data_IF_311658273067
#
_entry.id   IF_311658273067
#
_cell.length_a   1.000
_cell.length_b   1.000
_cell.length_c   1.000
_cell.angle_alpha   90.00
_cell.angle_beta   90.00
_cell.angle_gamma   90.00
#
_symmetry.space_group_name_H-M   'P 1'
#
loop_
_entity.id
_entity.type
_entity.pdbx_description
1 polymer ?
#
# COMPACT_ATOMS: atom_id res chain seq x y z
N UNK A 1 -43.77 -57.63 1.95
CA UNK A 1 -42.36 -57.64 2.62
C UNK A 1 -41.20 -56.43 1.90
N UNK A 2 -41.49 -55.07 2.38
CA UNK A 2 -40.85 -54.36 1.28
C UNK A 2 -39.80 -53.87 2.70
N UNK A 3 -38.40 -54.18 2.09
CA UNK A 3 -36.94 -53.49 2.58
C UNK A 3 -36.77 -52.10 1.95
N UNK A 4 -36.91 -51.23 2.75
CA UNK A 4 -36.57 -49.88 2.54
C UNK A 4 -34.95 -49.95 2.91
N UNK A 5 -33.98 -49.54 1.84
CA UNK A 5 -33.05 -49.47 1.91
C UNK A 5 -32.82 -47.70 1.92
N UNK A 6 -32.49 -47.92 3.55
CA UNK A 6 -31.78 -46.24 3.62
C UNK A 6 -30.36 -46.04 3.10
N UNK A 7 -30.76 -45.25 2.32
CA UNK A 7 -29.64 -44.22 1.83
C UNK A 7 -28.90 -43.44 3.16
N UNK A 8 -27.62 -44.29 3.60
CA UNK A 8 -26.94 -43.33 4.50
C UNK A 8 -25.82 -42.33 3.69
N UNK A 9 -26.55 -41.22 4.06
CA UNK A 9 -25.40 -39.73 4.00
C UNK A 9 -24.46 -39.71 4.52
N UNK A 10 -23.86 -40.39 3.80
CA UNK A 10 -22.35 -39.96 4.73
C UNK A 10 -21.77 -38.31 4.52
N UNK A 11 -21.21 -37.45 6.05
CA UNK A 11 -21.68 -36.32 6.10
C UNK A 11 -20.21 -35.92 5.12
N UNK A 12 -20.12 -35.30 4.21
CA UNK A 12 -19.43 -34.17 3.68
C UNK A 12 -18.48 -33.16 4.56
N UNK A 13 -17.27 -34.08 4.48
CA UNK A 13 -16.27 -33.03 5.30
C UNK A 13 -16.18 -31.84 4.86
N UNK A 14 -16.64 -31.24 5.63
CA UNK A 14 -16.34 -29.80 5.63
C UNK A 14 -15.14 -29.63 5.63
N UNK A 15 -14.15 -28.78 4.57
CA UNK A 15 -12.65 -28.93 4.64
C UNK A 15 -12.96 -27.16 5.55
N UNK A 16 -11.79 -27.12 6.50
CA UNK A 16 -11.87 -26.07 7.09
C UNK A 16 -10.68 -24.98 6.20
N UNK A 17 -11.84 -24.11 5.61
CA UNK A 17 -10.89 -22.64 5.50
C UNK A 17 -10.23 -22.22 5.80
N UNK A 18 -9.00 -22.99 6.41
CA UNK A 18 -8.69 -22.22 7.91
C UNK A 18 -7.47 -21.10 7.04
N UNK A 19 -7.38 -20.64 6.27
CA UNK A 19 -6.26 -19.76 5.73
C UNK A 19 -6.63 -17.99 5.03
N UNK A 20 -8.12 -18.12 4.57
CA UNK A 20 -8.76 -17.26 3.95
C UNK A 20 -8.65 -15.97 4.90
N UNK A 21 -8.50 -15.84 6.46
CA UNK A 21 -8.52 -14.47 7.36
C UNK A 21 -7.69 -14.51 7.55
N UNK A 22 -6.67 -15.45 7.36
CA UNK A 22 -4.79 -15.14 7.92
C UNK A 22 -4.49 -14.61 6.63
N UNK A 23 -4.42 -14.67 5.77
CA UNK A 23 -4.17 -14.47 4.33
C UNK A 23 -4.60 -12.93 4.56
N UNK A 24 -5.93 -12.31 4.62
CA UNK A 24 -6.28 -11.29 4.63
C UNK A 24 -5.78 -9.63 5.24
N UNK A 25 -5.51 -10.62 6.64
CA UNK A 25 -4.95 -9.76 8.01
C UNK A 25 -3.85 -9.74 7.17
N UNK A 26 -2.60 -10.56 7.10
CA UNK A 26 -1.45 -10.55 6.86
C UNK A 26 -0.84 -9.40 5.27
N UNK A 27 -1.96 -9.17 4.31
CA UNK A 27 -2.19 -7.87 3.53
C UNK A 27 -2.54 -6.67 3.56
N UNK A 28 -3.07 -6.86 5.16
CA UNK A 28 -3.59 -5.60 5.73
C UNK A 28 -2.47 -4.94 6.60
N UNK A 29 -1.72 -5.94 6.81
CA UNK A 29 -0.50 -5.87 7.80
C UNK A 29 0.92 -5.15 6.78
N UNK A 30 0.73 -5.92 5.72
CA UNK A 30 1.89 -5.45 4.91
C UNK A 30 1.76 -4.11 4.37
N UNK A 31 -0.19 -3.74 3.84
CA UNK A 31 0.26 -2.33 3.59
C UNK A 31 0.52 -1.31 4.77
N UNK A 32 0.46 -1.99 5.42
CA UNK A 32 0.81 -0.76 7.01
C UNK A 32 2.64 -0.82 7.12
N UNK A 33 2.83 -1.71 7.14
CA UNK A 33 4.59 -1.75 6.98
C UNK A 33 5.18 -0.87 5.13
N UNK A 34 4.11 -1.34 4.32
CA UNK A 34 4.38 -0.26 3.36
C UNK A 34 4.67 1.10 3.50
N UNK A 35 3.09 1.33 4.24
CA UNK A 35 3.18 2.84 4.55
C UNK A 35 3.86 3.12 5.37
N UNK A 36 4.78 2.50 6.76
CA UNK A 36 5.78 3.10 7.19
C UNK A 36 6.96 3.41 6.28
N UNK A 37 6.96 2.71 5.14
CA UNK A 37 8.30 1.97 4.25
C UNK A 37 7.92 3.77 3.32
N UNK A 38 7.04 4.02 2.59
CA UNK A 38 6.61 5.09 1.67
C UNK A 38 6.73 6.50 2.67
N UNK A 39 6.28 6.55 4.10
CA UNK A 39 6.51 7.71 5.15
C UNK A 39 8.44 8.28 5.35
N UNK A 40 8.90 6.75 5.44
CA UNK A 40 10.31 6.71 5.65
C UNK A 40 10.78 7.57 4.53
N UNK A 41 10.39 7.35 3.08
CA UNK A 41 10.80 8.15 1.45
C UNK A 41 10.50 9.17 2.07
N UNK A 42 9.09 9.84 2.23
CA UNK A 42 8.83 10.92 2.59
C UNK A 42 9.81 12.20 3.77
N UNK A 43 10.13 11.39 4.40
CA UNK A 43 10.89 12.08 6.08
C UNK A 43 11.18 13.65 5.66
N UNK A 44 11.67 13.77 4.41
CA UNK A 44 12.34 15.14 4.38
C UNK A 44 11.82 16.15 3.74
N UNK A 45 10.04 15.52 3.25
CA UNK A 45 9.31 16.70 2.83
C UNK A 45 8.58 17.20 3.85
N UNK A 46 8.41 18.54 3.32
CA UNK A 46 7.75 19.41 4.86
C UNK A 46 6.40 18.93 4.80
N UNK A 47 5.67 18.13 4.46
CA UNK A 47 4.16 18.27 5.06
C UNK A 47 3.90 16.63 4.24
N UNK A 48 2.51 15.84 4.72
CA UNK A 48 2.17 15.11 3.95
C UNK A 48 0.84 14.36 4.94
N UNK A 49 0.31 13.91 4.00
CA UNK A 49 -1.20 13.15 4.71
C UNK A 49 -1.29 11.24 4.54
N UNK A 50 -0.62 10.88 5.19
CA UNK A 50 -1.41 9.18 4.65
C UNK A 50 -2.57 8.49 4.98
N UNK A 51 -3.34 8.28 3.94
CA UNK A 51 -4.81 7.57 4.45
C UNK A 51 -4.36 6.17 3.41
N UNK A 52 -5.37 5.40 4.65
CA UNK A 52 -4.89 4.23 4.56
C UNK A 52 -6.60 3.56 4.51
N UNK A 53 -6.53 2.50 3.43
CA UNK A 53 -7.77 1.60 3.15
C UNK A 53 -9.38 3.14 3.46
N UNK A 54 -9.14 3.70 2.53
CA UNK A 54 -10.33 4.47 2.05
C UNK A 54 -10.47 4.50 0.78
N UNK A 55 -9.97 5.71 0.30
CA UNK A 55 -10.03 5.82 -1.09
C UNK A 55 -9.24 4.81 -2.19
N UNK A 56 -7.73 4.20 -1.91
CA UNK A 56 -7.46 3.08 -1.95
C UNK A 56 -6.36 2.59 -1.13
N UNK A 57 -5.66 1.25 -1.30
CA UNK A 57 -4.97 0.82 -0.23
C UNK A 57 -4.06 1.93 0.36
N UNK A 58 -3.78 2.82 -0.07
CA UNK A 58 -2.64 3.66 0.36
C UNK A 58 -2.99 4.83 -0.39
N UNK A 59 -3.02 6.20 0.10
CA UNK A 59 -3.52 7.46 -0.51
C UNK A 59 -2.45 8.45 0.34
N UNK A 60 -1.78 9.18 -0.84
CA UNK A 60 -0.69 10.17 0.04
C UNK A 60 -0.65 11.57 -0.29
N UNK A 61 -1.27 12.52 0.13
CA UNK A 61 -1.46 13.56 -0.07
C UNK A 61 -0.40 14.51 0.49
N UNK A 62 -0.06 15.85 -0.52
CA UNK A 62 0.76 16.52 -0.37
C UNK A 62 0.67 17.41 1.55
N UNK A 63 -0.45 17.88 1.73
CA UNK A 63 -0.30 18.62 3.14
C UNK A 63 -1.58 17.93 3.49
N UNK A 64 -1.31 18.12 5.30
CA UNK A 64 -2.19 17.49 6.19
C UNK A 64 -3.80 18.12 6.03
N UNK A 65 -3.58 19.79 6.08
CA UNK A 65 -4.22 20.55 5.95
C UNK A 65 -5.40 21.16 4.56
N UNK A 66 -4.15 21.14 3.89
CA UNK A 66 -5.10 21.71 2.48
C UNK A 66 -4.19 20.93 1.71
N UNK A 67 -4.99 19.77 1.04
CA UNK A 67 -3.68 19.04 0.12
C UNK A 67 -4.51 19.66 -1.53
N UNK A 68 -3.58 20.13 -2.01
CA UNK A 68 -3.56 20.24 -3.45
C UNK A 68 -3.46 19.03 -4.68
N UNK A 69 -2.59 17.72 -3.97
CA UNK A 69 -1.90 16.99 -5.06
C UNK A 69 -2.27 15.62 -4.47
N UNK A 70 -2.62 14.41 -4.58
CA UNK A 70 -3.13 13.05 -4.41
C UNK A 70 -2.05 12.21 -5.37
N UNK A 71 -1.61 11.24 -4.48
CA UNK A 71 -1.49 9.65 -5.26
C UNK A 71 -1.76 8.71 -4.44
N UNK A 72 -2.48 7.81 -5.25
CA UNK A 72 -3.29 6.37 -4.94
C UNK A 72 -2.48 5.62 -5.46
N UNK A 73 -2.44 4.18 -4.66
CA UNK A 73 -1.29 3.28 -4.58
C UNK A 73 -2.29 2.40 -4.20
N UNK A 74 -2.37 1.75 -4.82
CA UNK A 74 -3.18 -0.50 -5.20
C UNK A 74 -1.61 -1.21 -4.82
N UNK A 75 -2.06 -1.97 -3.79
CA UNK A 75 -0.87 -3.18 -3.40
C UNK A 75 -1.54 -4.44 -3.70
N UNK A 76 -0.95 -5.16 -4.05
CA UNK A 76 -0.17 -6.96 -4.66
C UNK A 76 0.40 -7.55 -4.07
N UNK A 77 0.14 -8.51 -3.02
CA UNK A 77 0.96 -9.36 -2.67
C UNK A 77 1.70 -10.77 -2.93
N UNK A 78 1.60 -10.56 -4.35
CA UNK A 78 1.75 -11.55 -5.25
C UNK A 78 3.43 -12.04 -4.93
N UNK A 79 4.08 -12.88 -5.16
CA UNK A 79 5.66 -13.40 -4.75
C UNK A 79 6.02 -13.79 -6.04
N UNK A 80 5.14 -14.16 -7.10
CA UNK A 80 5.83 -14.61 -8.04
C UNK A 80 5.44 -13.30 -9.23
N UNK A 81 6.58 -13.76 -10.58
CA UNK A 81 5.94 -12.56 -11.21
C UNK A 81 4.56 -12.02 -12.47
N UNK A 82 4.48 -10.65 -12.20
CA UNK A 82 3.22 -10.73 -12.75
C UNK A 82 3.32 -10.15 -14.45
N UNK A 83 2.31 -10.63 -14.87
CA UNK A 83 2.42 -10.41 -16.75
C UNK A 83 0.96 -9.33 -17.37
N UNK A 84 1.51 -8.58 -17.49
CA UNK A 84 0.32 -7.41 -17.92
C UNK A 84 -1.00 -8.10 -18.21
N UNK A 85 -1.15 -9.24 -18.96
CA UNK A 85 -2.23 -10.26 -19.16
C UNK A 85 -2.67 -10.34 -17.89
N UNK A 86 -2.55 -10.63 -16.12
CA UNK A 86 -2.75 -10.53 -14.86
C UNK A 86 -3.18 -9.31 -14.97
N UNK A 87 -2.48 -8.40 -14.80
CA UNK A 87 -3.21 -7.18 -14.64
C UNK A 87 -4.05 -6.46 -14.84
N UNK A 88 -4.52 -6.96 -16.30
CA UNK A 88 -5.49 -6.54 -16.99
C UNK A 88 -6.71 -7.49 -16.89
N UNK A 89 -6.37 -8.89 -17.15
CA UNK A 89 -7.37 -9.99 -16.40
C UNK A 89 -8.29 -9.57 -15.15
N UNK A 90 -7.33 -8.78 -13.99
CA UNK A 90 -8.39 -8.61 -12.76
C UNK A 90 -8.09 -7.47 -12.69
N UNK A 91 -8.78 -6.61 -13.63
CA UNK A 91 -9.02 -5.25 -13.51
C UNK A 91 -8.56 -3.64 -12.44
N UNK A 92 -7.14 -4.44 -12.27
CA UNK A 92 -6.76 -3.08 -11.14
C UNK A 92 -6.47 -1.79 -11.65
N UNK A 93 -5.78 -1.74 -13.00
CA UNK A 93 -6.12 -0.76 -13.34
C UNK A 93 -7.48 0.56 -13.26
N UNK A 94 -8.41 -0.45 -13.99
CA UNK A 94 -9.67 0.43 -14.19
C UNK A 94 -10.08 1.32 -12.91
N UNK A 95 -9.86 0.54 -11.98
CA UNK A 95 -10.06 1.05 -10.14
C UNK A 95 -9.05 2.11 -10.15
N UNK A 96 -7.70 1.75 -10.46
CA UNK A 96 -7.04 3.12 -9.94
C UNK A 96 -7.11 4.14 -10.71
N UNK A 97 -7.44 3.81 -12.45
CA UNK A 97 -8.12 5.41 -13.47
C UNK A 97 -9.16 5.79 -12.70
N UNK A 98 -10.04 5.35 -12.50
CA UNK A 98 -11.33 5.74 -11.50
C UNK A 98 -11.08 7.18 -11.00
N UNK A 99 -10.17 6.89 -9.99
CA UNK A 99 -9.45 8.25 -9.28
C UNK A 99 -9.23 9.56 -10.03
N UNK A 100 -8.67 9.40 -11.41
CA UNK A 100 -8.69 10.69 -12.21
C UNK A 100 -9.87 11.49 -12.82
N UNK A 101 -11.57 10.87 -11.86
CA UNK A 101 -12.38 11.46 -12.32
C UNK A 101 -12.91 12.63 -11.11
N UNK A 102 -12.04 12.21 -10.48
CA UNK A 102 -12.25 13.46 -9.15
C UNK A 102 -11.94 14.09 -9.12
N UNK A 103 -12.04 15.47 -9.19
CA UNK A 103 -11.26 16.84 -9.73
C UNK A 103 -10.79 17.46 -8.50
N UNK A 104 -11.40 17.17 -7.14
CA UNK A 104 -10.93 17.72 -5.78
C UNK A 104 -9.57 17.71 -5.37
N UNK A 105 -8.62 17.10 -6.02
CA UNK A 105 -7.23 17.07 -5.95
C UNK A 105 -6.74 16.88 -7.56
N UNK A 106 -5.60 17.17 -7.61
CA UNK A 106 -4.43 16.38 -8.73
C UNK A 106 -4.22 15.67 -8.76
N UNK A 107 -4.14 14.29 -8.96
CA UNK A 107 -3.75 13.64 -9.11
C UNK A 107 -2.49 13.41 -9.73
N UNK A 108 -1.19 13.09 -8.86
CA UNK A 108 -0.09 13.15 -9.09
C UNK A 108 0.39 11.58 -9.85
N UNK A 109 -0.04 10.57 -9.15
CA UNK A 109 0.87 9.40 -9.59
C UNK A 109 -0.48 8.23 -8.97
N UNK A 110 -0.66 6.86 -10.17
CA UNK A 110 -1.10 6.07 -9.68
C UNK A 110 -0.34 4.80 -9.73
N UNK A 111 -0.37 4.46 -8.51
CA UNK A 111 0.68 3.25 -7.99
C UNK A 111 0.43 2.28 -8.11
N UNK A 112 0.71 1.04 -8.96
CA UNK A 112 0.57 -0.95 -8.65
C UNK A 112 1.96 -0.90 -7.69
N UNK A 113 1.74 -1.30 -6.70
CA UNK A 113 2.86 -2.02 -5.89
C UNK A 113 2.69 -3.18 -5.29
N UNK A 114 3.72 -4.08 -5.57
CA UNK A 114 4.11 -5.52 -5.87
C UNK A 114 5.27 -6.04 -5.68
N UNK A 115 5.24 -7.18 -5.02
CA UNK A 115 7.06 -7.34 -4.67
C UNK A 115 7.45 -8.09 -5.68
N UNK A 116 6.99 -8.07 -6.72
CA UNK A 116 7.29 -9.26 -7.72
C UNK A 116 7.41 -8.03 -8.95
N UNK A 117 8.57 -8.71 -10.11
CA UNK A 117 8.81 -7.92 -11.38
C UNK A 117 7.53 -8.41 -12.09
N UNK A 118 7.24 -7.05 -12.96
CA UNK A 118 6.69 -6.87 -13.86
C UNK A 118 6.54 -7.45 -15.10
N UNK A 119 5.89 -8.24 -15.83
CA UNK A 119 6.34 -9.01 -17.19
C UNK A 119 5.16 -8.58 -18.58
N UNK A 120 6.26 -8.69 -19.77
CA UNK A 120 5.09 -8.59 -21.22
C UNK A 120 5.49 -9.73 -21.87
N UNK A 121 4.46 -10.72 -21.71
CA UNK A 121 4.99 -11.97 -21.95
C UNK A 121 4.99 -11.63 -23.88
N UNK A 122 6.10 -12.77 -24.31
CA UNK A 122 6.20 -12.58 -25.84
C UNK A 122 4.81 -12.93 -26.66
N UNK A 123 3.94 -12.56 -27.63
CA UNK A 123 3.43 -12.97 -28.01
C UNK A 123 3.26 -12.93 -29.95
N UNK A 124 3.35 -14.16 -30.44
CA UNK A 124 3.79 -14.52 -31.73
C UNK A 124 2.80 -13.92 -32.39
N UNK A 125 1.37 -13.57 -31.95
CA UNK A 125 0.24 -12.93 -33.00
C UNK A 125 0.70 -11.24 -33.28
N UNK A 126 0.84 -10.63 -31.84
CA UNK A 126 1.28 -9.33 -31.70
C UNK A 126 2.47 -8.66 -32.21
N UNK A 127 3.39 -9.49 -32.26
CA UNK A 127 4.86 -9.52 -32.13
C UNK A 127 5.42 -8.88 -31.44
N UNK A 128 4.78 -8.85 -30.18
CA UNK A 128 5.41 -8.40 -28.77
C UNK A 128 6.60 -9.40 -28.55
N UNK A 129 7.94 -8.53 -27.98
CA UNK A 129 8.64 -9.34 -27.37
C UNK A 129 8.71 -9.18 -26.33
N UNK A 130 8.90 -10.78 -25.50
CA UNK A 130 8.91 -10.94 -24.02
C UNK A 130 10.22 -9.55 -23.13
N UNK A 131 9.78 -8.84 -22.60
CA UNK A 131 10.24 -7.59 -21.53
C UNK A 131 10.02 -8.22 -19.85
N UNK A 132 10.92 -7.83 -18.96
CA UNK A 132 10.94 -7.74 -17.97
C UNK A 132 11.03 -6.78 -17.26
N UNK A 133 10.35 -5.62 -16.48
CA UNK A 133 10.68 -4.71 -15.91
C UNK A 133 11.03 -5.16 -14.26
N UNK A 134 12.60 -4.81 -14.09
CA UNK A 134 12.94 -5.12 -12.81
C UNK A 134 13.21 -3.90 -12.07
N UNK A 135 13.25 -2.69 -12.72
CA UNK A 135 13.32 -1.22 -11.93
C UNK A 135 12.79 -1.01 -10.69
N UNK A 136 13.15 -0.61 -9.66
CA UNK A 136 11.80 -0.41 -8.66
C UNK A 136 10.96 0.25 -8.72
N UNK A 137 11.06 1.52 -9.98
CA UNK A 137 9.82 2.27 -10.55
C UNK A 137 9.37 2.22 -12.09
N UNK A 138 9.02 1.79 -12.12
CA UNK A 138 8.37 1.64 -13.84
C UNK A 138 7.23 1.96 -14.33
N UNK A 139 7.35 3.24 -14.73
CA UNK A 139 6.40 4.50 -15.58
C UNK A 139 5.77 3.01 -16.63
N UNK A 140 4.02 3.28 -16.88
CA UNK A 140 3.47 2.72 -17.89
C UNK A 140 3.77 3.19 -19.32
N UNK A 141 4.12 4.58 -19.22
CA UNK A 141 4.21 5.29 -20.59
C UNK A 141 5.77 4.17 -21.22
N UNK A 142 6.95 3.61 -20.24
CA UNK A 142 7.77 3.28 -21.02
C UNK A 142 7.69 1.60 -21.53
N UNK A 143 6.26 0.89 -21.16
CA UNK A 143 6.38 0.12 -22.04
C UNK A 143 5.73 0.25 -23.25
N UNK A 144 6.19 -0.93 -24.79
CA UNK A 144 6.03 -0.71 -25.84
C UNK A 144 4.58 -0.34 -26.03
N UNK A 145 4.24 0.23 -27.23
CA UNK A 145 2.88 0.81 -27.66
C UNK A 145 1.57 0.10 -27.97
N UNK A 146 2.36 -0.92 -28.71
CA UNK A 146 1.05 -2.37 -28.48
C UNK A 146 0.35 -2.79 -26.81
N UNK A 147 1.55 -2.61 -26.08
CA UNK A 147 1.32 -2.89 -24.64
C UNK A 147 0.08 -1.86 -23.94
N UNK A 148 0.66 -0.59 -24.30
CA UNK A 148 -0.15 0.62 -24.05
C UNK A 148 -1.28 0.20 -24.42
N UNK A 149 -1.79 0.21 -25.91
CA UNK A 149 -3.11 0.45 -26.22
C UNK A 149 -3.70 -0.76 -25.97
N UNK A 150 -3.16 -2.09 -25.42
CA UNK A 150 -4.21 -2.88 -24.81
C UNK A 150 -4.50 -2.68 -23.65
N UNK A 151 -3.97 -2.13 -22.53
CA UNK A 151 -4.13 -1.42 -21.41
C UNK A 151 -4.96 -0.22 -21.34
N UNK A 152 -5.17 0.60 -22.32
CA UNK A 152 -6.08 1.88 -22.97
C UNK A 152 -7.35 1.20 -23.10
N UNK A 153 -7.18 -0.53 -23.96
CA UNK A 153 -8.09 -0.52 -24.12
C UNK A 153 -8.84 -1.49 -23.22
N UNK A 154 -8.30 -1.83 -22.26
CA UNK A 154 -9.29 -2.80 -20.58
C UNK A 154 -9.40 -1.56 -19.91
N UNK A 155 -9.22 -0.87 -19.96
CA UNK A 155 -9.63 0.86 -19.15
C UNK A 155 -10.70 1.55 -20.08
N UNK A 156 -10.44 1.49 -20.72
CA UNK A 156 -11.49 2.43 -21.99
C UNK A 156 -13.15 1.14 -22.00
N UNK A 157 -12.84 -0.24 -22.01
CA UNK A 157 -13.54 -1.20 -22.27
C UNK A 157 -14.03 -0.89 -20.40
N UNK A 158 -13.62 -1.41 -19.67
CA UNK A 158 -14.07 -1.55 -18.38
C UNK A 158 -14.80 0.26 -17.65
N UNK A 159 -14.53 1.18 -17.98
CA UNK A 159 -15.21 2.23 -17.74
C UNK A 159 -16.34 3.02 -18.60
N UNK A 160 -16.48 2.02 -19.48
CA UNK A 160 -16.66 2.87 -20.85
C UNK A 160 -16.75 3.85 -21.63
N UNK A 161 -15.14 4.33 -21.73
CA UNK A 161 -14.71 5.11 -22.14
C UNK A 161 -13.60 4.99 -23.45
N UNK A 162 -13.44 6.21 -24.53
CA UNK A 162 -12.56 5.88 -25.40
C UNK A 162 -11.48 5.48 -25.06
N UNK A 163 -10.89 4.56 -25.24
CA UNK A 163 -9.70 4.08 -25.14
C UNK A 163 -8.40 5.07 -25.61
N UNK A 164 -8.97 6.19 -26.18
CA UNK A 164 -8.06 7.05 -27.28
C UNK A 164 -8.13 8.00 -26.25
N UNK A 165 -9.23 8.31 -24.92
CA UNK A 165 -8.92 9.75 -24.18
C UNK A 165 -8.24 8.89 -22.60
N UNK A 166 -7.98 7.69 -22.82
CA UNK A 166 -7.04 7.12 -21.75
C UNK A 166 -6.05 7.45 -21.75
N UNK A 167 -5.51 8.34 -20.69
CA UNK A 167 -4.34 8.70 -20.56
C UNK A 167 -3.29 7.91 -19.25
N UNK A 168 -2.46 7.46 -19.83
CA UNK A 168 -1.13 6.35 -18.87
C UNK A 168 -0.41 7.24 -18.30
N UNK A 169 -0.12 8.45 -18.39
CA UNK A 169 1.08 9.24 -18.15
C UNK A 169 1.28 9.16 -16.23
N UNK A 170 0.50 9.07 -15.58
CA UNK A 170 0.01 8.65 -14.06
C UNK A 170 0.57 7.67 -13.82
N UNK A 171 0.23 6.34 -15.06
CA UNK A 171 0.74 5.06 -13.98
C UNK A 171 2.00 4.85 -13.55
N UNK A 172 1.87 4.03 -12.72
CA UNK A 172 3.52 3.45 -12.22
C UNK A 172 3.51 1.79 -12.05
N UNK A 173 4.43 1.38 -11.80
CA UNK A 173 4.38 0.22 -11.37
C UNK A 173 5.89 0.03 -10.35
N UNK A 174 5.40 -0.40 -9.25
CA UNK A 174 6.00 -0.33 -7.84
C UNK A 174 6.65 -1.42 -7.58
N UNK A 175 8.12 -1.70 -7.65
CA UNK A 175 8.04 -3.07 -6.93
C UNK A 175 9.05 -2.86 -5.65
N UNK A 176 8.36 -3.22 -4.71
CA UNK A 176 8.46 -3.16 -3.06
C UNK A 176 9.42 -4.10 -3.17
N UNK A 177 10.28 -3.93 -1.73
CA UNK A 177 11.17 -5.12 -1.37
C UNK A 177 10.43 -5.89 -0.04
N UNK A 178 9.21 -5.15 0.02
CA UNK A 178 8.18 -6.24 1.25
C UNK A 178 7.97 -7.25 0.30
N UNK A 179 7.55 -8.52 1.15
CA UNK A 179 7.45 -9.57 0.96
C UNK A 179 5.98 -9.83 2.54
N UNK A 180 5.37 -11.00 2.47
CA UNK A 180 4.41 -11.52 3.06
C UNK A 180 5.00 -11.97 4.29
N UNK A 181 6.26 -12.63 4.29
CA UNK A 181 7.23 -13.03 5.18
C UNK A 181 7.93 -12.19 6.00
N UNK A 182 8.41 -10.95 5.66
CA UNK A 182 9.69 -10.45 6.05
C UNK A 182 8.79 -8.77 5.72
N UNK A 183 7.57 -8.59 5.61
CA UNK A 183 7.60 -7.25 5.21
C UNK A 183 7.65 -6.20 7.26
N UNK A 184 7.49 -6.62 7.77
CA UNK A 184 8.00 -6.40 8.96
C UNK A 184 9.30 -5.74 9.36
N UNK A 185 10.12 -6.78 9.16
CA UNK A 185 11.77 -6.59 9.38
C UNK A 185 12.37 -5.56 8.39
N UNK A 186 11.59 -5.18 7.03
CA UNK A 186 12.16 -4.80 6.05
C UNK A 186 11.94 -3.42 6.54
N UNK A 187 10.66 -3.41 6.81
CA UNK A 187 10.15 -2.16 7.05
C UNK A 187 10.64 -0.75 8.82
N UNK A 188 11.04 -2.12 9.27
CA UNK A 188 11.92 -1.59 10.71
C UNK A 188 13.05 -1.55 10.66
N UNK A 189 14.06 -2.12 9.73
CA UNK A 189 14.99 -1.72 9.44
C UNK A 189 15.27 -0.39 8.78
N UNK A 190 14.27 -0.53 7.46
CA UNK A 190 14.17 1.00 6.65
C UNK A 190 14.25 2.30 7.85
N UNK A 191 13.03 1.94 8.40
CA UNK A 191 12.57 2.87 9.48
C UNK A 191 14.10 3.28 10.60
N UNK A 192 14.63 2.64 11.18
CA UNK A 192 15.97 2.44 11.82
C UNK A 192 17.32 3.31 11.55
N UNK A 193 17.14 2.72 9.46
CA UNK A 193 18.39 3.43 9.53
C UNK A 193 18.21 4.87 9.39
N UNK A 194 17.04 5.46 8.47
CA UNK A 194 16.61 6.59 9.07
C UNK A 194 16.71 7.45 10.22
N UNK A 195 16.29 6.61 11.07
CA UNK A 195 16.08 7.11 12.28
C UNK A 195 17.54 7.69 13.19
N UNK A 196 18.37 6.89 12.54
CA UNK A 196 19.95 6.72 13.23
C UNK A 196 20.91 7.70 12.16
N UNK A 197 20.50 7.89 10.95
CA UNK A 197 20.60 8.86 10.22
C UNK A 197 20.22 10.34 11.18
N UNK A 198 19.01 10.84 11.40
CA UNK A 198 18.54 12.10 11.88
C UNK A 198 18.65 12.08 13.67
N UNK A 199 18.76 10.83 14.11
CA UNK A 199 19.30 11.62 15.47
C UNK A 199 20.10 10.64 16.19
N UNK A 200 20.91 10.80 15.62
CA UNK A 200 22.31 9.94 16.16
C UNK A 200 22.34 9.58 18.13
N UNK A 201 21.72 9.98 18.73
CA UNK A 201 21.59 9.56 20.13
C UNK A 201 20.26 8.50 20.17
N UNK A 202 19.50 7.78 19.18
CA UNK A 202 18.57 7.28 18.94
C UNK A 202 19.26 5.54 19.35
N UNK A 203 18.26 4.89 20.61
CA UNK A 203 18.71 3.17 20.88
C UNK A 203 18.10 2.44 19.78
N UNK A 204 19.09 1.00 19.70
CA UNK A 204 17.77 0.38 18.55
C UNK A 204 16.46 -0.40 19.80
N UNK A 205 16.29 -0.17 21.17
CA UNK A 205 15.09 -0.14 21.99
C UNK A 205 14.34 1.05 21.64
N UNK A 206 14.74 2.34 21.62
CA UNK A 206 13.51 3.55 21.15
C UNK A 206 13.58 3.30 19.50
N UNK A 207 14.38 2.88 18.71
CA UNK A 207 14.12 2.61 17.28
C UNK A 207 12.40 1.67 16.72
N UNK A 208 12.89 0.24 17.88
CA UNK A 208 12.08 -0.65 17.89
C UNK A 208 10.43 -0.51 18.20
N UNK A 209 10.31 0.54 19.11
CA UNK A 209 9.36 1.29 20.43
C UNK A 209 8.46 2.02 19.66
N UNK A 210 9.66 3.11 18.77
CA UNK A 210 9.18 4.21 17.61
C UNK A 210 8.10 3.22 16.54
N UNK A 211 8.82 1.81 15.96
CA UNK A 211 8.30 0.89 14.99
C UNK A 211 6.93 0.81 15.09
N UNK A 212 7.14 -0.18 16.29
CA UNK A 212 6.11 -0.24 17.15
C UNK A 212 4.99 0.48 17.19
N UNK A 213 4.93 1.51 17.98
CA UNK A 213 3.87 2.68 17.80
C UNK A 213 3.52 2.91 16.60
N UNK A 214 4.15 3.10 15.64
CA UNK A 214 3.95 3.65 14.07
C UNK A 214 2.72 2.43 13.43
N UNK A 215 3.20 0.74 13.90
CA UNK A 215 2.15 -0.20 13.17
C UNK A 215 0.77 0.38 14.21
N UNK A 216 0.88 0.48 15.30
CA UNK A 216 0.03 0.29 16.27
C UNK A 216 -0.94 1.61 16.05
N UNK A 217 -0.54 2.86 15.23
CA UNK A 217 -1.27 3.93 14.86
C UNK A 217 -1.59 3.97 13.61
N UNK A 218 -0.84 3.43 12.87
CA UNK A 218 -1.39 3.11 11.24
C UNK A 218 -2.38 1.88 11.12
N UNK A 219 -2.35 0.94 11.99
CA UNK A 219 -3.24 -0.05 12.18
C UNK A 219 -4.65 -0.04 12.55
N UNK A 220 -4.69 1.21 13.96
CA UNK A 220 -5.86 1.72 14.38
C UNK A 220 -6.42 2.78 12.95
N UNK A 221 -5.65 3.31 12.87
CA UNK A 221 -6.65 4.45 11.28
C UNK A 221 -7.00 3.36 10.35
N UNK A 222 -5.99 2.27 9.73
CA UNK A 222 -6.78 1.50 8.93
C UNK A 222 -7.62 1.14 8.85
N UNK A 223 -8.09 0.30 10.42
CA UNK A 223 -9.20 -0.33 10.81
C UNK A 223 -10.67 0.80 11.18
N UNK A 224 -10.67 1.92 10.91
CA UNK A 224 -11.80 3.00 11.10
C UNK A 224 -12.57 2.25 10.63
N UNK A 225 -13.91 1.80 10.87
CA UNK A 225 -15.08 1.27 9.78
C UNK A 225 -16.09 2.52 9.89
N UNK A 226 -16.11 3.02 10.38
CA UNK A 226 -17.16 3.90 10.95
C UNK A 226 -17.60 5.07 9.92
N UNK A 227 -16.43 5.42 8.52
CA UNK A 227 -16.63 6.42 7.30
C UNK A 227 -17.54 5.70 6.63
N UNK A 228 -18.15 6.48 5.98
CA UNK A 228 -18.87 6.62 4.72
C UNK A 228 -18.56 7.65 3.27
N UNK A 229 -18.93 7.11 1.95
CA UNK A 229 -18.33 7.87 0.88
C UNK A 229 -18.90 8.61 0.93
N UNK A 230 -19.54 9.78 1.85
CA UNK A 230 -19.91 11.15 1.56
C UNK A 230 -19.27 11.67 2.79
N UNK A 231 -18.05 11.32 3.63
CA UNK A 231 -17.68 11.78 4.50
C UNK A 231 -16.43 12.71 3.79
N UNK A 232 -16.19 13.94 4.45
CA UNK A 232 -15.87 15.39 4.04
C UNK A 232 -14.05 15.10 4.53
N UNK A 233 -13.14 15.56 3.52
CA UNK A 233 -11.82 15.31 3.94
C UNK A 233 -11.30 15.59 5.51
N UNK A 234 -12.14 16.65 5.90
CA UNK A 234 -11.16 16.68 7.43
C UNK A 234 -12.02 15.71 8.50
N UNK A 235 -13.19 14.84 7.88
CA UNK A 235 -13.57 13.97 8.95
C UNK A 235 -12.56 12.52 8.83
N UNK A 236 -12.16 12.39 7.64
CA UNK A 236 -11.37 11.22 6.81
C UNK A 236 -9.98 11.65 7.70
N UNK A 237 -9.64 12.51 7.47
CA UNK A 237 -7.93 13.11 7.97
C UNK A 237 -7.60 12.68 9.68
N UNK A 238 -9.25 13.14 10.19
CA UNK A 238 -9.39 12.77 11.79
C UNK A 238 -9.29 11.84 11.97
N UNK A 239 -9.82 10.50 11.61
CA UNK A 239 -9.88 9.23 11.59
C UNK A 239 -9.19 8.22 10.60
N UNK A 240 -8.72 8.43 9.70
CA UNK A 240 -7.77 7.59 9.30
C UNK A 240 -6.51 8.38 8.84
N UNK A 241 -6.20 9.03 8.61
CA UNK A 241 -5.08 9.83 8.37
C UNK A 241 -4.15 9.83 9.38
N UNK A 242 -2.79 9.56 8.70
CA UNK A 242 -1.84 9.72 10.04
C UNK A 242 -0.74 10.88 8.97
N UNK A 243 -0.81 12.11 9.94
CA UNK A 243 0.51 13.10 8.98
C UNK A 243 1.79 13.30 9.71
N UNK A 244 2.97 13.66 8.87
CA UNK A 244 4.15 13.91 9.46
C UNK A 244 4.28 13.86 10.83
N UNK A 245 3.52 15.32 11.15
CA UNK A 245 3.08 15.49 12.66
C UNK A 245 3.20 14.52 13.82
N UNK A 246 2.38 13.50 13.05
CA UNK A 246 1.79 12.51 13.96
C UNK A 246 3.24 11.41 14.22
N UNK A 247 3.78 11.12 13.02
CA UNK A 247 4.89 10.46 12.89
C UNK A 247 5.79 11.28 13.71
N UNK A 248 6.37 12.58 13.64
CA UNK A 248 7.20 13.02 14.50
C UNK A 248 6.94 13.09 16.57
N UNK A 249 5.60 13.71 16.49
CA UNK A 249 5.51 13.38 17.54
C UNK A 249 5.55 11.94 18.12
N UNK A 250 5.71 10.85 17.58
CA UNK A 250 5.82 9.43 17.81
C UNK A 250 7.12 8.93 18.19
N UNK A 251 8.24 9.72 17.09
CA UNK A 251 9.22 9.97 17.43
C UNK A 251 9.61 10.61 18.56
N UNK A 252 9.51 12.03 18.54
CA UNK A 252 9.69 12.56 19.88
C UNK A 252 9.04 11.91 21.17
N UNK A 253 8.08 11.54 21.37
CA UNK A 253 7.43 11.07 22.90
C UNK A 253 8.26 10.06 22.95
N UNK A 254 8.89 8.73 22.23
CA UNK A 254 9.86 8.24 22.37
C UNK A 254 11.64 8.49 22.85
N UNK A 255 12.00 9.71 22.34
CA UNK A 255 12.88 10.56 22.50
C UNK A 255 12.96 10.88 24.34
N UNK A 256 11.60 11.48 24.56
CA UNK A 256 11.66 12.13 25.81
C UNK A 256 11.17 11.26 27.05
N UNK A 257 11.08 10.02 26.77
CA UNK A 257 10.89 9.26 28.09
C UNK A 257 12.37 8.72 28.32
N UNK A 258 13.26 8.34 27.35
CA UNK A 258 14.70 7.47 27.60
C UNK A 258 15.79 8.95 27.94
N UNK A 259 15.63 10.26 27.80
CA UNK A 259 16.21 11.32 28.90
C UNK A 259 15.87 10.91 30.28
N UNK A 260 16.78 10.81 31.11
CA UNK A 260 16.61 10.48 32.82
C UNK A 260 16.61 12.47 33.03
N UNK A 261 15.52 12.40 33.86
CA UNK A 261 15.19 14.04 34.54
C UNK A 261 16.47 14.13 35.44
N UNK A 262 16.82 15.42 35.41
CA UNK A 262 18.67 15.64 36.27
C UNK A 262 18.10 15.16 37.76
N UNK A 263 17.21 15.52 37.96
CA UNK A 263 16.96 14.70 39.33
C UNK A 263 16.97 13.18 40.03
N UNK A 264 17.37 12.29 39.11
CA UNK A 264 17.17 10.97 38.87
C UNK A 264 18.45 10.72 38.35
N UNK A 265 19.42 11.73 37.32
CA UNK A 265 20.91 11.49 37.55
C UNK A 265 21.67 11.58 38.61
N UNK A 266 21.14 13.21 39.74
CA UNK A 266 21.27 12.80 41.43
C UNK A 266 21.48 11.77 42.42
N UNK A 267 20.46 11.32 41.80
CA UNK A 267 20.40 9.84 42.86
C UNK A 267 21.11 8.78 42.65
N UNK A 268 21.98 8.87 41.59
CA UNK A 268 23.05 7.73 40.80
C UNK A 268 24.39 8.14 41.38
N UNK A 269 24.55 9.65 41.67
CA UNK A 269 25.65 9.88 42.09
C UNK A 269 25.72 10.08 43.79
#
# INVERSE_FOLDING_TARGET
MNILSKSLHTPRKVKADTRSGSLAYNRLDMQVSQAIHMAVELFDNLDYLLVLDHYDDISIFDSENSPAVVSYYQMKSHEESITISTVIREEWLPKLYQHLSNKEWNVKELGLITPCVLKITASSTDGIKGQVFSSEKTPFLSMDSITQAKIKKDIGTALSISPDTVDLSKFVHIRTTLTIAKHRDIAEQNLNEILHEKYPNITLDMAKTIFNTLVELLSQRQSYEQLNNDSDFETIRKHKGVSKNDITRVIDSAMIVCIPTYEEIEQWT
#
